data_IF_710465042090
#
_entry.id   IF_710465042090
#
_cell.length_a   1.000
_cell.length_b   1.000
_cell.length_c   1.000
_cell.angle_alpha   90.00
_cell.angle_beta   90.00
_cell.angle_gamma   90.00
#
_symmetry.space_group_name_H-M   'P 1'
#
loop_
_entity.id
_entity.type
_entity.pdbx_description
1 polymer ?
#
# COMPACT_ATOMS: atom_id res chain seq x y z
N UNK A 1 -9.05 0.37 -12.58
CA UNK A 1 -8.76 -0.36 -11.27
C UNK A 1 -8.65 -2.04 -11.49
N UNK A 2 -9.74 -2.43 -11.30
CA UNK A 2 -9.86 -4.53 -11.09
C UNK A 2 -8.80 -4.88 -12.49
N UNK A 3 -8.72 -4.37 -13.58
CA UNK A 3 -7.51 -5.11 -14.21
C UNK A 3 -5.50 -4.96 -13.29
N UNK A 4 -5.76 -3.61 -12.97
CA UNK A 4 -4.91 -3.17 -12.27
C UNK A 4 -4.27 -3.82 -10.60
N UNK A 5 -5.41 -4.30 -10.33
CA UNK A 5 -5.29 -4.81 -8.93
C UNK A 5 -5.04 -6.80 -9.31
N UNK A 6 -5.53 -7.07 -10.71
CA UNK A 6 -5.75 -8.34 -10.50
C UNK A 6 -4.12 -8.95 -11.44
N UNK A 7 -3.35 -7.66 -12.48
CA UNK A 7 -1.92 -7.30 -12.83
C UNK A 7 -0.84 -7.47 -11.21
N UNK A 8 -1.15 -6.92 -10.32
CA UNK A 8 -0.54 -6.46 -9.34
C UNK A 8 -0.32 -7.59 -8.35
N UNK A 9 -1.71 -8.16 -8.12
CA UNK A 9 -1.98 -9.57 -7.37
C UNK A 9 -1.04 -10.66 -8.53
N UNK A 10 -1.01 -11.19 -9.70
CA UNK A 10 -0.33 -11.73 -9.96
C UNK A 10 1.02 -11.62 -10.18
N UNK A 11 1.71 -10.38 -9.99
CA UNK A 11 2.66 -9.89 -10.22
C UNK A 11 3.10 -10.59 -8.47
N UNK A 12 2.54 -10.17 -7.38
CA UNK A 12 2.90 -10.56 -5.94
C UNK A 12 2.87 -12.08 -6.09
N UNK A 13 2.26 -12.89 -6.61
CA UNK A 13 2.34 -14.52 -6.57
C UNK A 13 3.30 -14.95 -7.49
N UNK A 14 3.83 -14.04 -8.51
CA UNK A 14 5.41 -14.64 -9.41
C UNK A 14 6.95 -14.14 -8.27
N UNK A 15 6.48 -12.68 -7.27
CA UNK A 15 7.82 -13.18 -6.62
C UNK A 15 7.59 -13.19 -5.10
N UNK A 16 6.82 -13.87 -5.21
CA UNK A 16 6.80 -14.03 -3.44
C UNK A 16 6.01 -15.72 -3.21
N UNK A 17 5.82 -16.25 -2.34
CA UNK A 17 5.35 -17.69 -1.72
C UNK A 17 3.78 -17.03 -1.51
N UNK A 18 3.32 -16.22 -2.11
CA UNK A 18 1.42 -15.74 -1.26
C UNK A 18 1.25 -16.85 -2.95
N UNK A 19 -0.12 -17.68 -2.56
CA UNK A 19 -0.96 -17.85 -3.34
C UNK A 19 -2.17 -16.53 -3.22
N UNK A 20 -1.91 -16.03 -4.76
CA UNK A 20 -3.33 -14.82 -4.99
C UNK A 20 -4.28 -15.14 -5.62
N UNK A 21 -4.63 -16.49 -6.10
CA UNK A 21 -5.50 -17.23 -6.80
C UNK A 21 -6.78 -16.91 -6.18
N UNK A 22 -8.20 -16.31 -6.90
CA UNK A 22 -9.41 -15.97 -6.48
C UNK A 22 -9.36 -15.43 -5.09
N UNK A 23 -8.41 -14.55 -4.58
CA UNK A 23 -8.36 -14.01 -3.66
C UNK A 23 -9.56 -12.69 -3.89
N UNK A 24 -10.29 -12.40 -3.41
CA UNK A 24 -11.53 -11.92 -3.53
C UNK A 24 -10.59 -10.01 -3.42
N UNK A 25 -11.29 -9.08 -4.06
CA UNK A 25 -10.10 -7.93 -4.50
C UNK A 25 -10.84 -7.04 -2.93
N UNK A 26 -10.15 -6.14 -2.63
CA UNK A 26 -10.85 -5.17 -1.80
C UNK A 26 -11.16 -3.77 -2.57
N UNK A 27 -11.55 -3.19 -1.79
CA UNK A 27 -12.08 -2.15 -1.99
C UNK A 27 -11.09 -1.07 -2.25
N UNK A 28 -10.84 -0.30 -3.25
CA UNK A 28 -9.81 0.84 -4.25
C UNK A 28 -10.49 2.04 -3.56
N UNK A 29 -10.31 2.94 -2.84
CA UNK A 29 -10.48 4.44 -2.79
C UNK A 29 -9.52 5.09 -2.71
N UNK A 30 -9.40 5.85 -4.01
CA UNK A 30 -8.55 7.50 -3.97
C UNK A 30 -9.20 8.71 -3.06
N UNK A 31 -8.30 9.24 -2.50
CA UNK A 31 -8.77 9.95 -1.56
C UNK A 31 -8.21 11.18 -1.90
N UNK A 32 -8.41 12.58 -1.42
CA UNK A 32 -7.07 13.49 -1.01
C UNK A 32 -6.24 13.45 -0.11
N UNK A 33 -4.94 14.05 -0.02
CA UNK A 33 -4.55 14.35 1.76
C UNK A 33 -5.33 14.16 2.96
N UNK A 34 -5.92 15.43 3.24
CA UNK A 34 -6.70 15.33 4.04
C UNK A 34 -8.11 14.39 4.75
N UNK A 35 -8.94 13.95 3.40
CA UNK A 35 -9.46 12.64 3.68
C UNK A 35 -8.76 11.43 4.23
N UNK A 36 -7.76 11.16 3.59
CA UNK A 36 -6.57 9.67 4.41
C UNK A 36 -6.29 10.28 5.86
N UNK A 37 -5.63 11.27 5.67
CA UNK A 37 -5.18 11.88 7.28
C UNK A 37 -6.60 11.59 8.35
N UNK A 38 -7.65 12.12 7.86
CA UNK A 38 -8.90 11.87 8.43
C UNK A 38 -8.77 10.40 9.21
N UNK A 39 -8.97 9.40 7.84
CA UNK A 39 -9.33 8.38 7.92
C UNK A 39 -8.38 7.53 8.81
N UNK A 40 -7.02 7.56 8.53
CA UNK A 40 -5.42 6.94 9.74
C UNK A 40 -6.05 7.79 10.82
N UNK A 41 -6.30 8.80 11.33
CA UNK A 41 -6.22 9.39 12.85
C UNK A 41 -7.51 8.81 13.27
N UNK A 42 -8.61 7.82 12.83
CA UNK A 42 -9.91 7.86 13.33
C UNK A 42 -9.91 6.73 14.76
N UNK A 43 -10.52 7.50 15.35
CA UNK A 43 -10.48 6.77 16.80
C UNK A 43 -8.99 7.64 17.66
N UNK A 44 -8.30 8.26 17.38
CA UNK A 44 -7.01 9.05 17.63
C UNK A 44 -6.76 10.32 17.23
N UNK A 45 -8.20 10.97 16.71
CA UNK A 45 -7.71 12.31 16.41
C UNK A 45 -7.01 13.37 16.96
N UNK A 46 -6.91 13.28 18.19
CA UNK A 46 -6.02 14.30 18.95
C UNK A 46 -4.49 13.94 18.36
N UNK A 47 -4.16 13.07 17.95
CA UNK A 47 -3.31 12.91 17.24
C UNK A 47 -2.69 13.06 15.68
N UNK A 48 -3.69 13.81 15.48
CA UNK A 48 -3.78 14.56 14.07
C UNK A 48 -2.76 15.73 13.88
N UNK A 49 -2.05 16.13 12.68
CA UNK A 49 -1.38 17.52 12.56
C UNK A 49 -2.41 18.59 12.68
N UNK A 50 -1.52 19.46 13.58
CA UNK A 50 -2.40 20.82 13.23
C UNK A 50 -2.77 21.61 11.84
N UNK A 51 -2.48 21.11 10.98
CA UNK A 51 -2.79 21.38 9.19
C UNK A 51 -3.78 20.74 9.09
N UNK A 52 -3.90 19.53 9.44
CA UNK A 52 -4.98 18.54 9.68
C UNK A 52 -4.71 17.53 8.21
N UNK A 53 -2.79 17.76 7.62
CA UNK A 53 -2.74 17.09 6.61
C UNK A 53 -1.21 16.29 7.20
N UNK A 54 -1.39 14.77 7.04
CA UNK A 54 -0.01 14.33 7.58
C UNK A 54 0.49 13.71 6.29
N UNK A 55 1.70 14.67 5.34
CA UNK A 55 1.97 14.40 4.36
C UNK A 55 3.05 12.85 4.19
N UNK A 56 3.30 12.24 5.16
CA UNK A 56 3.48 10.98 5.48
C UNK A 56 2.84 10.13 4.62
N UNK A 57 1.40 10.36 4.96
CA UNK A 57 0.68 9.32 4.91
C UNK A 57 0.16 9.36 2.89
N UNK A 58 0.38 8.30 2.43
CA UNK A 58 0.59 7.82 0.47
C UNK A 58 -1.18 6.79 0.74
N UNK A 59 -1.08 5.82 1.55
CA UNK A 59 -2.27 5.00 1.96
C UNK A 59 -1.88 4.05 3.36
N UNK A 60 -3.46 3.14 3.08
CA UNK A 60 -3.55 2.42 4.33
C UNK A 60 -4.69 1.16 3.99
N UNK A 61 -4.07 -0.04 4.48
CA UNK A 61 -5.27 -0.92 4.53
C UNK A 61 -5.77 -1.26 5.43
N UNK A 62 -7.37 -0.92 5.66
CA UNK A 62 -8.62 -1.62 6.50
C UNK A 62 -9.12 -2.38 6.22
N UNK A 63 -8.55 -3.80 6.87
CA UNK A 63 -9.19 -5.40 6.94
C UNK A 63 -10.63 -5.29 6.92
N UNK A 64 -10.82 -4.74 7.97
CA UNK A 64 -12.25 -4.84 8.89
C UNK A 64 -13.18 -4.01 7.96
N UNK A 65 -12.72 -3.03 6.88
CA UNK A 65 -13.97 -2.05 6.14
C UNK A 65 -14.64 -2.86 4.95
N UNK A 66 -15.43 -2.50 4.71
CA UNK A 66 -16.03 -3.40 3.65
C UNK A 66 -16.04 -4.64 3.69
N UNK A 67 -16.32 -5.65 2.59
CA UNK A 67 -16.32 -7.40 2.75
C UNK A 67 -15.16 -7.70 3.02
N UNK A 68 -14.13 -7.46 2.13
CA UNK A 68 -12.51 -8.10 1.73
C UNK A 68 -12.03 -7.10 2.31
N UNK A 69 -11.88 -5.76 2.86
CA UNK A 69 -10.96 -4.76 3.39
C UNK A 69 -10.93 -3.60 2.34
N UNK A 70 -10.74 -2.33 2.82
CA UNK A 70 -10.64 -1.37 2.26
C UNK A 70 -9.00 -1.69 2.36
N UNK A 71 -8.78 -0.41 0.88
CA UNK A 71 -6.94 0.14 0.43
C UNK A 71 -7.48 1.88 0.60
N UNK A 72 -7.48 2.65 1.18
CA UNK A 72 -7.70 3.93 1.04
C UNK A 72 -6.10 4.65 0.79
N UNK A 73 -6.20 5.10 -0.41
CA UNK A 73 -4.65 5.33 -1.22
C UNK A 73 -4.84 6.99 -1.94
N UNK A 74 -3.74 7.90 -1.58
CA UNK A 74 -3.95 9.22 -2.21
C UNK A 74 -4.28 9.04 -3.37
N UNK A 75 -4.78 10.03 -4.25
CA UNK A 75 -5.26 9.85 -5.60
C UNK A 75 -4.15 9.84 -6.95
N UNK A 76 -4.05 9.30 -7.52
CA UNK A 76 -3.54 9.42 -8.20
C UNK A 76 -2.13 10.48 -9.36
N UNK A 77 -3.38 11.23 -9.95
CA UNK A 77 -3.25 12.44 -9.84
C UNK A 77 -2.49 13.52 -8.96
N UNK A 78 -2.22 13.37 -7.96
CA UNK A 78 -1.49 14.10 -6.64
C UNK A 78 -0.46 13.69 -6.23
N UNK A 79 -0.05 12.48 -6.66
CA UNK A 79 1.45 11.88 -7.01
C UNK A 79 2.74 12.57 -7.18
N UNK A 80 3.73 12.45 -6.90
CA UNK A 80 5.17 13.55 -7.72
C UNK A 80 4.99 12.41 -9.35
N UNK A 81 5.40 13.56 -10.19
CA UNK A 81 5.40 13.11 -11.35
C UNK A 81 3.77 12.53 -12.36
N UNK A 82 2.76 12.23 -11.72
CA UNK A 82 1.61 12.03 -12.20
C UNK A 82 1.49 12.77 -13.37
N UNK A 83 1.63 14.36 -14.20
CA UNK A 83 1.82 14.66 -14.89
C UNK A 83 2.52 14.50 -16.28
N UNK A 84 3.36 13.38 -16.31
CA UNK A 84 4.38 12.97 -17.26
C UNK A 84 3.35 11.41 -17.81
N UNK A 85 2.36 11.12 -17.12
CA UNK A 85 1.41 10.17 -17.74
C UNK A 85 0.29 10.24 -18.35
N UNK A 86 -0.52 9.84 -19.67
CA UNK A 86 -1.30 10.34 -19.77
C UNK A 86 -2.74 9.85 -18.95
N UNK A 87 -2.78 8.78 -18.24
CA UNK A 87 -3.48 8.19 -17.06
C UNK A 87 -2.48 8.17 -15.79
N UNK A 88 -2.67 8.79 -14.75
CA UNK A 88 -1.95 9.10 -13.95
C UNK A 88 -1.77 7.50 -12.86
N UNK A 89 -2.50 6.69 -13.34
CA UNK A 89 -2.90 5.27 -12.48
C UNK A 89 -1.54 4.69 -13.38
N UNK A 90 -0.87 4.51 -14.07
CA UNK A 90 0.63 4.46 -15.10
C UNK A 90 1.92 4.65 -13.91
N UNK A 91 1.76 5.38 -12.80
CA UNK A 91 2.66 5.96 -12.51
C UNK A 91 3.01 4.60 -11.31
N UNK A 92 4.28 4.32 -11.90
CA UNK A 92 5.02 3.00 -10.91
C UNK A 92 5.31 3.06 -9.38
N UNK A 93 5.40 4.75 -9.38
CA UNK A 93 5.52 5.23 -7.77
C UNK A 93 4.11 4.84 -7.61
N UNK A 94 3.12 5.19 -8.01
CA UNK A 94 1.59 5.03 -7.01
C UNK A 94 1.10 3.56 -6.91
N UNK A 95 1.26 3.18 -8.37
CA UNK A 95 1.47 1.34 -8.44
C UNK A 95 1.90 0.53 -7.10
N UNK A 96 3.06 1.01 -7.14
CA UNK A 96 3.94 0.50 -5.81
C UNK A 96 3.27 0.61 -4.42
N UNK A 97 3.17 1.86 -4.20
CA UNK A 97 1.67 1.90 -2.85
C UNK A 97 0.80 1.77 -3.17
N UNK A 98 -0.02 0.89 -3.86
CA UNK A 98 -0.86 0.18 -3.94
C UNK A 98 -1.00 -1.23 -4.25
N UNK A 99 0.59 -1.72 -4.50
CA UNK A 99 1.58 -3.12 -4.36
C UNK A 99 1.42 -3.24 -2.81
N UNK A 100 1.98 -2.69 -2.38
CA UNK A 100 2.40 -2.20 -0.85
C UNK A 100 1.01 -2.43 -0.11
N UNK A 101 -0.06 -1.96 -0.25
CA UNK A 101 -0.95 -2.68 0.60
C UNK A 101 -2.17 -3.50 0.02
N UNK A 102 -1.90 -4.26 -1.09
CA UNK A 102 -2.18 -4.88 -1.87
C UNK A 102 -1.42 -6.31 -1.08
N UNK A 103 -0.74 -6.09 -0.28
CA UNK A 103 0.64 -7.43 0.50
C UNK A 103 -0.49 -7.53 1.37
N UNK A 104 -0.11 -6.59 2.32
CA UNK A 104 -0.97 -6.80 3.32
C UNK A 104 -2.45 -7.02 3.10
N UNK A 105 -3.19 -6.67 2.31
CA UNK A 105 -4.71 -7.55 1.88
C UNK A 105 -4.15 -8.65 2.02
N UNK A 106 -3.12 -9.76 0.97
CA UNK A 106 -3.04 -10.68 0.90
C UNK A 106 -2.33 -11.39 1.87
N UNK A 107 -1.86 -10.77 2.81
CA UNK A 107 -1.15 -11.31 4.44
C UNK A 107 -2.59 -11.34 4.93
N UNK A 108 -3.78 -10.63 5.05
CA UNK A 108 -4.85 -11.10 5.86
C UNK A 108 -5.41 -11.88 5.21
N UNK A 109 -5.88 -12.19 4.15
CA UNK A 109 -6.81 -13.02 3.15
C UNK A 109 -5.63 -14.43 3.67
N UNK A 110 -4.87 -14.54 3.26
CA UNK A 110 -3.80 -15.62 3.61
C UNK A 110 -4.50 -15.98 4.81
N UNK A 111 -4.64 -15.26 6.23
CA UNK A 111 -4.66 -15.76 7.49
C UNK A 111 -3.08 -15.50 8.42
N UNK A 112 -1.88 -14.85 7.15
CA UNK A 112 -0.78 -14.89 7.61
C UNK A 112 -0.73 -13.74 9.20
N UNK A 113 -1.14 -12.56 8.75
CA UNK A 113 -1.72 -11.55 9.87
C UNK A 113 -2.10 -11.88 11.31
N UNK A 114 -2.71 -13.34 10.88
CA UNK A 114 -2.74 -13.86 12.66
C UNK A 114 -2.19 -14.33 13.23
N UNK A 115 -0.83 -14.36 12.90
CA UNK A 115 0.53 -14.99 13.59
C UNK A 115 1.14 -14.40 13.68
N UNK A 116 0.91 -13.01 13.74
CA UNK A 116 1.92 -12.51 13.91
C UNK A 116 1.30 -11.45 15.40
N UNK A 117 2.38 -10.86 15.93
CA UNK A 117 2.78 -10.73 17.41
C UNK A 117 2.48 -9.18 17.22
N UNK A 118 2.34 -8.34 16.30
CA UNK A 118 1.87 -7.45 16.07
C UNK A 118 1.67 -7.01 14.51
N UNK A 119 0.89 -5.77 13.65
CA UNK A 119 0.66 -5.49 12.62
C UNK A 119 1.90 -5.31 11.83
N UNK A 120 3.11 -4.74 12.55
CA UNK A 120 4.31 -4.10 11.81
C UNK A 120 4.97 -5.14 11.60
N UNK A 121 4.59 -6.64 11.43
CA UNK A 121 5.70 -7.66 10.89
C UNK A 121 4.97 -7.64 9.53
N UNK A 122 3.85 -7.52 8.94
CA UNK A 122 3.49 -7.28 7.85
C UNK A 122 4.36 -6.53 7.02
N UNK A 123 4.72 -5.23 7.10
CA UNK A 123 5.93 -4.22 6.38
C UNK A 123 7.21 -4.84 6.38
N UNK A 124 7.73 -5.73 6.16
CA UNK A 124 8.88 -6.14 5.90
C UNK A 124 8.98 -6.97 4.57
N UNK A 125 7.72 -7.48 4.27
CA UNK A 125 7.49 -8.11 2.67
C UNK A 125 6.84 -7.16 2.13
N UNK A 126 6.10 -6.46 2.51
CA UNK A 126 5.64 -5.27 1.87
C UNK A 126 6.37 -4.27 1.05
N UNK A 127 7.44 -3.75 2.04
CA UNK A 127 8.71 -2.67 1.71
C UNK A 127 9.24 -3.78 0.56
N UNK A 128 9.99 -5.10 0.97
CA UNK A 128 10.97 -6.13 0.01
C UNK A 128 10.50 -5.99 -1.28
N UNK A 129 9.14 -6.05 -1.31
CA UNK A 129 8.68 -6.66 -2.73
C UNK A 129 7.78 -5.32 -3.62
N UNK A 130 8.00 -4.09 -2.92
CA UNK A 130 7.82 -2.64 -3.40
C UNK A 130 9.01 -2.39 -4.34
N UNK A 131 10.37 -3.09 -3.56
CA UNK A 131 11.29 -2.49 -3.69
C UNK A 131 12.11 -3.00 -5.19
N UNK A 132 11.86 -4.12 -5.32
CA UNK A 132 11.45 -5.10 -6.60
C UNK A 132 10.86 -4.72 -7.75
N UNK A 133 9.62 -4.49 -7.34
CA UNK A 133 8.68 -3.69 -7.84
C UNK A 133 9.31 -2.30 -9.24
N UNK A 134 9.90 -1.33 -8.35
CA UNK A 134 10.12 0.10 -8.51
C UNK A 134 11.40 -0.37 -9.68
N UNK A 135 12.55 -1.52 -9.21
CA UNK A 135 13.42 -1.42 -9.82
C UNK A 135 13.37 -2.32 -11.44
N UNK A 136 12.41 -3.57 -11.56
CA UNK A 136 11.98 -3.69 -12.47
C UNK A 136 11.37 -2.81 -13.65
N UNK A 137 10.32 -2.12 -12.44
CA UNK A 137 9.64 -0.75 -13.45
C UNK A 137 10.34 0.35 -13.86
N UNK A 138 11.95 0.06 -14.03
CA UNK A 138 13.20 1.24 -14.22
C UNK A 138 12.87 2.36 -13.88
N UNK A 139 12.38 2.38 -12.89
CA UNK A 139 12.08 4.11 -11.63
C UNK A 139 12.89 4.06 -10.56
N UNK A 140 13.30 5.73 -10.56
CA UNK A 140 14.14 5.44 -8.99
C UNK A 140 13.29 4.96 -7.55
N UNK A 141 13.83 4.51 -6.64
CA UNK A 141 13.41 4.41 -5.20
C UNK A 141 13.48 5.14 -4.41
N UNK A 142 12.15 6.21 -4.39
CA UNK A 142 12.09 7.12 -2.95
C UNK A 142 12.61 6.87 -2.20
N UNK A 143 12.50 5.36 -1.33
CA UNK A 143 13.11 5.05 -0.43
C UNK A 143 14.43 4.68 -0.11
N UNK A 144 15.21 5.66 -0.19
CA UNK A 144 16.65 5.35 -0.01
C UNK A 144 17.01 4.46 1.45
N UNK A 145 18.09 2.82 0.97
CA UNK A 145 18.30 2.17 1.66
C UNK A 145 16.68 1.11 1.67
N UNK A 146 15.79 1.02 1.17
CA UNK A 146 14.37 0.21 1.54
C UNK A 146 15.01 -1.02 2.62
N UNK A 147 16.09 -1.50 2.69
CA UNK A 147 16.09 -2.70 3.64
C UNK A 147 16.27 -2.37 5.12
N UNK A 148 16.63 -1.37 5.68
CA UNK A 148 17.10 -0.81 6.47
C UNK A 148 15.54 0.38 7.19
N UNK A 149 14.33 1.29 5.73
CA UNK A 149 13.11 0.79 6.70
C UNK A 149 12.27 -0.15 6.76
N UNK A 150 12.10 -0.74 5.99
CA UNK A 150 11.94 -2.53 6.68
C UNK A 150 12.15 -2.64 7.16
N UNK A 151 13.27 -2.82 7.95
CA UNK A 151 13.53 -3.48 9.13
C UNK A 151 13.18 -2.61 10.39
N UNK A 152 12.88 -1.14 10.33
CA UNK A 152 12.52 -0.49 11.23
C UNK A 152 10.86 -0.45 11.33
N UNK A 153 10.16 -0.40 10.49
CA UNK A 153 8.83 -0.44 10.35
C UNK A 153 8.30 -1.51 10.87
N UNK A 154 9.01 -2.76 10.60
CA UNK A 154 8.87 -4.17 11.05
C UNK A 154 8.89 -4.14 12.56
N UNK A 155 9.49 -3.55 13.84
CA UNK A 155 9.58 -3.45 15.07
C UNK A 155 8.40 -3.26 15.51
N UNK A 156 8.21 -4.64 16.22
CA UNK A 156 6.97 -4.08 17.50
C UNK A 156 8.43 -3.47 18.66
#
# INVERSE_FOLDING_TARGET
MEILIDALLDWIADHSDYVTEDLPHPVVLQLTPEELTTEYYTGVAHLMPEDGVDERLNALYAATDGAYGTIYLRAAAGFDESEHFEDPTENPLWREVLLHELVHHVQWQSGEAQTWHCPAQGERVAYHLGGIYLAESHVWDPMGNRAFWAHMYSRC
#
